data_IF_113531153736
#
_entry.id   IF_113531153736
#
_cell.length_a   1.000
_cell.length_b   1.000
_cell.length_c   1.000
_cell.angle_alpha   90.00
_cell.angle_beta   90.00
_cell.angle_gamma   90.00
#
_symmetry.space_group_name_H-M   'P 1'
#
loop_
_entity.id
_entity.type
_entity.pdbx_description
1 polymer ?
#
# COMPACT_ATOMS: atom_id res chain seq x y z
N UNK A 1 -41.17 -19.61 7.03
CA UNK A 1 -40.28 -18.84 6.44
C UNK A 1 -39.31 -18.61 5.12
N UNK A 2 -39.77 -18.39 3.77
CA UNK A 2 -38.61 -18.60 3.03
C UNK A 2 -38.01 -17.78 3.02
N UNK A 3 -36.60 -18.43 2.97
CA UNK A 3 -35.75 -17.55 2.55
C UNK A 3 -35.51 -17.38 1.17
N UNK A 4 -35.27 -15.93 1.66
CA UNK A 4 -35.31 -15.26 0.17
C UNK A 4 -33.76 -15.66 -0.52
N UNK A 5 -33.27 -16.45 -2.05
CA UNK A 5 -32.45 -16.32 -2.85
C UNK A 5 -31.54 -14.73 -2.63
N UNK A 6 -29.90 -15.22 -2.09
CA UNK A 6 -29.29 -14.09 -1.79
C UNK A 6 -29.59 -13.33 -3.50
N UNK A 7 -29.22 -12.11 -3.30
CA UNK A 7 -28.65 -11.14 -4.53
C UNK A 7 -27.41 -11.77 -5.12
N UNK A 8 -27.23 -11.51 -6.42
CA UNK A 8 -25.47 -11.76 -6.68
C UNK A 8 -24.82 -11.17 -6.20
N UNK A 9 -25.15 -9.74 -6.13
CA UNK A 9 -24.13 -8.91 -4.94
C UNK A 9 -24.06 -9.31 -3.55
N UNK A 10 -24.79 -9.81 -2.91
CA UNK A 10 -25.04 -10.60 -1.50
C UNK A 10 -24.09 -11.83 -1.87
N UNK A 11 -24.29 -12.89 -2.90
CA UNK A 11 -23.49 -14.15 -2.81
C UNK A 11 -22.16 -14.03 -3.18
N UNK A 12 -21.36 -12.73 -3.75
CA UNK A 12 -20.21 -12.59 -4.43
C UNK A 12 -19.64 -11.85 -2.75
N UNK A 13 -20.27 -10.86 -1.84
CA UNK A 13 -19.67 -10.78 -1.01
C UNK A 13 -19.60 -11.92 0.41
N UNK A 14 -21.06 -12.86 0.01
CA UNK A 14 -20.75 -14.43 1.04
C UNK A 14 -19.72 -15.33 0.53
N UNK A 15 -19.72 -15.47 -0.76
CA UNK A 15 -18.05 -16.17 -1.18
C UNK A 15 -16.82 -15.60 -0.68
N UNK A 16 -16.90 -13.98 -0.30
CA UNK A 16 -15.39 -13.70 -0.55
C UNK A 16 -15.48 -13.38 1.10
N UNK A 17 -16.03 -13.57 1.58
CA UNK A 17 -16.18 -13.09 3.35
C UNK A 17 -15.97 -14.55 4.24
N UNK A 18 -16.73 -15.58 3.22
CA UNK A 18 -16.61 -16.85 3.80
C UNK A 18 -15.45 -17.36 4.08
N UNK A 19 -14.21 -16.97 3.17
CA UNK A 19 -12.95 -17.22 3.10
C UNK A 19 -12.80 -16.71 4.96
N UNK A 20 -11.24 -17.44 4.85
CA UNK A 20 -10.51 -17.01 6.46
C UNK A 20 -10.57 -15.86 6.31
N UNK A 21 -10.61 -14.69 7.55
CA UNK A 21 -10.72 -13.54 7.20
C UNK A 21 -9.56 -13.06 8.67
N UNK A 22 -8.37 -12.71 9.02
CA UNK A 22 -7.60 -12.82 9.65
C UNK A 22 -7.78 -11.08 10.57
N UNK A 23 -8.32 -10.44 9.61
CA UNK A 23 -8.07 -9.21 9.78
C UNK A 23 -9.28 -8.84 11.17
N UNK A 24 -9.91 -9.57 10.88
CA UNK A 24 -11.15 -9.73 11.89
C UNK A 24 -11.22 -11.00 13.27
N UNK A 25 -10.69 -11.52 12.43
CA UNK A 25 -10.58 -12.72 13.37
C UNK A 25 -8.98 -13.39 13.45
N UNK A 26 -8.37 -12.71 14.37
CA UNK A 26 -6.69 -13.53 14.34
C UNK A 26 -6.50 -15.27 14.76
N UNK A 27 -5.99 -15.77 14.40
CA UNK A 27 -5.59 -17.20 14.67
C UNK A 27 -5.24 -17.09 15.98
N UNK A 28 -5.41 -18.28 16.90
CA UNK A 28 -4.94 -18.06 18.08
C UNK A 28 -3.21 -18.65 17.74
N UNK A 29 -3.05 -19.37 16.53
CA UNK A 29 -1.57 -19.84 16.95
C UNK A 29 -1.60 -19.10 15.24
N UNK A 30 -0.54 -18.51 15.25
CA UNK A 30 -0.13 -17.73 13.42
C UNK A 30 0.17 -19.01 12.61
N UNK A 31 -0.33 -19.03 11.79
CA UNK A 31 -0.31 -19.77 10.48
C UNK A 31 1.06 -20.03 10.38
N UNK A 32 2.02 -20.57 9.09
CA UNK A 32 2.60 -20.16 8.85
C UNK A 32 2.78 -18.90 7.88
N UNK A 33 3.10 -17.92 8.10
CA UNK A 33 3.36 -16.76 7.27
C UNK A 33 3.81 -16.74 6.02
N UNK A 34 3.71 -17.47 5.07
CA UNK A 34 4.31 -17.97 3.55
C UNK A 34 3.93 -17.27 2.49
N UNK A 35 4.51 -16.39 1.70
CA UNK A 35 4.31 -15.79 0.27
C UNK A 35 3.86 -17.32 -0.29
N UNK A 36 4.16 -18.62 -0.22
CA UNK A 36 4.48 -19.31 -1.45
C UNK A 36 3.07 -19.61 -1.61
N UNK A 37 1.95 -19.70 -0.71
CA UNK A 37 0.29 -19.43 -1.23
C UNK A 37 -0.14 -18.32 -2.14
N UNK A 38 0.06 -17.28 -1.84
CA UNK A 38 -0.12 -16.57 -2.49
C UNK A 38 0.75 -15.85 -3.99
N UNK A 39 1.79 -16.58 -3.95
CA UNK A 39 2.49 -17.03 -4.84
C UNK A 39 2.00 -17.92 -5.97
N UNK A 40 1.57 -18.76 -5.84
CA UNK A 40 0.75 -20.34 -6.53
C UNK A 40 -0.53 -19.37 -6.58
N UNK A 41 -0.99 -18.78 -6.08
CA UNK A 41 -2.53 -18.13 -6.71
C UNK A 41 -2.20 -17.32 -7.89
N UNK A 42 -0.77 -16.17 -8.34
CA UNK A 42 -0.57 -15.03 -8.80
C UNK A 42 -0.04 -15.87 -10.28
N UNK A 43 0.38 -17.06 -10.01
CA UNK A 43 1.00 -18.11 -11.18
C UNK A 43 -0.62 -18.66 -11.96
N UNK A 44 -1.30 -18.79 -11.12
CA UNK A 44 -2.46 -19.32 -12.27
C UNK A 44 -2.97 -18.42 -12.24
N UNK A 45 -3.02 -16.97 -12.14
CA UNK A 45 -3.63 -15.49 -12.48
C UNK A 45 -2.45 -15.55 -13.50
N UNK A 46 -1.49 -15.86 -13.72
CA UNK A 46 -0.61 -15.56 -15.65
C UNK A 46 0.34 -14.10 -14.80
N UNK A 47 0.73 -14.33 -13.58
CA UNK A 47 2.05 -13.04 -12.63
C UNK A 47 1.26 -12.21 -13.38
N UNK A 48 0.00 -11.26 -12.75
CA UNK A 48 -0.31 -10.05 -12.66
C UNK A 48 0.32 -8.87 -12.45
N UNK A 49 0.91 -9.86 -11.27
CA UNK A 49 1.77 -8.10 -10.27
C UNK A 49 3.15 -7.95 -11.07
N UNK A 50 3.33 -8.72 -12.16
CA UNK A 50 4.62 -8.67 -12.97
C UNK A 50 4.37 -7.38 -13.93
N UNK A 51 2.70 -6.79 -14.54
CA UNK A 51 2.43 -6.29 -15.49
C UNK A 51 2.50 -4.60 -15.37
N UNK A 52 2.87 -4.67 -14.21
CA UNK A 52 2.94 -3.18 -13.55
C UNK A 52 4.23 -2.86 -12.35
N UNK A 53 4.81 -1.39 -12.20
CA UNK A 53 5.39 -1.27 -10.96
C UNK A 53 4.62 -0.79 -10.18
N UNK A 54 4.94 -1.50 -8.62
CA UNK A 54 4.28 -0.97 -7.64
C UNK A 54 5.20 0.44 -6.72
N UNK A 55 4.53 1.21 -6.36
CA UNK A 55 4.79 2.30 -4.78
C UNK A 55 4.73 1.08 -3.57
N UNK A 56 5.28 0.97 -2.79
CA UNK A 56 5.18 -0.38 -2.01
C UNK A 56 5.24 0.39 -0.63
N UNK A 57 4.38 0.60 0.43
CA UNK A 57 3.85 1.29 1.61
C UNK A 57 3.59 0.73 3.17
N UNK A 58 4.24 0.64 4.07
CA UNK A 58 4.35 -0.28 4.70
C UNK A 58 4.35 1.04 6.05
N UNK A 59 4.15 0.34 7.37
CA UNK A 59 4.46 1.17 8.63
C UNK A 59 3.00 0.92 9.26
N UNK A 60 2.97 1.51 10.65
CA UNK A 60 2.32 1.86 11.73
C UNK A 60 0.86 2.40 11.02
N UNK A 61 0.93 3.54 11.10
CA UNK A 61 0.31 4.44 10.78
C UNK A 61 0.38 5.44 9.74
N UNK A 62 -0.87 6.25 9.20
CA UNK A 62 -0.71 6.97 7.93
C UNK A 62 -0.61 6.59 6.80
N UNK A 63 -0.43 4.79 6.31
CA UNK A 63 -0.17 4.23 5.37
C UNK A 63 -1.87 4.34 4.35
N UNK A 64 -3.00 4.62 4.96
CA UNK A 64 -3.36 5.08 3.80
C UNK A 64 -3.54 5.92 3.02
N UNK A 65 -3.13 7.19 4.04
CA UNK A 65 -2.81 8.56 3.77
C UNK A 65 -2.26 8.74 2.48
N UNK A 66 -1.08 7.83 2.83
CA UNK A 66 0.41 8.23 2.00
C UNK A 66 -0.26 7.83 0.79
N UNK A 67 -1.13 6.76 0.69
CA UNK A 67 -1.24 5.56 -0.59
C UNK A 67 -1.82 6.52 -1.56
N UNK A 68 -2.97 7.08 -0.53
CA UNK A 68 -4.04 7.85 -1.25
C UNK A 68 -3.45 9.45 -1.64
N UNK A 69 -2.18 10.24 -0.92
CA UNK A 69 -1.66 10.83 -1.72
C UNK A 69 -0.62 11.02 -2.85
N UNK A 70 0.27 9.57 -2.86
CA UNK A 70 0.72 9.29 -3.59
C UNK A 70 0.08 9.12 -4.98
N UNK A 71 -1.09 8.31 -5.16
CA UNK A 71 -1.47 7.85 -5.90
C UNK A 71 -2.17 9.38 -6.87
N UNK A 72 -2.80 9.96 -5.98
CA UNK A 72 -3.27 11.56 -6.65
C UNK A 72 -2.66 12.42 -7.30
N UNK A 73 -1.05 12.39 -6.80
CA UNK A 73 0.04 13.24 -6.95
C UNK A 73 0.63 12.00 -8.63
N UNK A 74 0.92 10.48 -8.76
CA UNK A 74 0.66 10.32 -9.82
C UNK A 74 -0.25 10.46 -11.19
N UNK A 75 -1.65 9.99 -10.55
CA UNK A 75 -2.91 10.79 -11.34
C UNK A 75 -2.61 11.89 -12.41
N UNK A 76 -2.11 12.94 -11.01
CA UNK A 76 -2.05 14.36 -11.65
C UNK A 76 -0.75 14.62 -12.57
N UNK A 77 0.07 13.73 -12.40
CA UNK A 77 0.93 13.97 -13.10
C UNK A 77 1.17 12.67 -14.82
N UNK A 78 -0.24 12.48 -14.76
CA UNK A 78 -0.79 12.27 -16.01
C UNK A 78 -0.51 10.43 -16.17
N UNK A 79 0.07 9.54 -15.04
CA UNK A 79 -0.13 7.93 -15.64
C UNK A 79 -1.72 7.52 -14.75
N UNK A 80 -2.04 6.73 -15.40
CA UNK A 80 -3.00 5.65 -14.74
C UNK A 80 -3.04 5.24 -13.81
N UNK A 81 -3.28 5.12 -12.71
CA UNK A 81 -3.11 4.56 -11.35
C UNK A 81 -3.53 4.25 -10.69
N UNK A 82 -3.14 2.86 -10.13
CA UNK A 82 -3.97 1.49 -9.27
C UNK A 82 -3.60 1.99 -7.55
N UNK A 83 -4.44 1.78 -7.08
CA UNK A 83 -4.54 1.88 -5.38
C UNK A 83 -5.50 0.82 -4.69
N UNK A 84 -4.18 0.04 -3.80
CA UNK A 84 -4.51 -1.11 -3.21
C UNK A 84 -4.40 -0.41 -1.80
N UNK A 85 -5.59 -0.50 -0.70
CA UNK A 85 -5.91 -0.19 0.48
C UNK A 85 -6.56 -0.86 1.36
N UNK A 86 -6.32 -0.71 2.42
CA UNK A 86 -7.21 -1.70 3.76
C UNK A 86 -6.80 -0.77 5.11
N UNK A 87 -8.03 -1.16 5.60
CA UNK A 87 -9.05 -1.35 5.71
C UNK A 87 -10.27 -0.64 4.65
N UNK A 88 -11.57 -1.30 4.13
CA UNK A 88 -12.24 -0.49 3.68
C UNK A 88 -12.85 0.59 4.91
N UNK A 89 -13.70 1.21 4.83
CA UNK A 89 -14.90 1.83 5.54
C UNK A 89 -16.16 1.39 5.53
N UNK A 90 -16.64 1.45 3.84
CA UNK A 90 -18.30 1.21 3.80
C UNK A 90 -18.37 -0.41 2.72
N UNK A 91 -17.45 -0.49 1.91
CA UNK A 91 -17.43 -1.20 0.79
C UNK A 91 -16.15 -1.57 0.51
N UNK A 92 -16.39 -2.73 0.39
CA UNK A 92 -14.71 -3.75 0.08
C UNK A 92 -14.00 -2.83 -1.47
N UNK A 93 -14.94 -2.58 -2.68
CA UNK A 93 -14.80 -1.64 -3.99
C UNK A 93 -13.90 -0.61 -3.53
N UNK A 94 -13.52 0.03 -2.27
CA UNK A 94 -12.64 1.22 -1.48
C UNK A 94 -11.61 0.32 -1.63
N UNK A 95 -10.74 -0.73 -1.56
CA UNK A 95 -9.71 -1.06 -1.16
C UNK A 95 -9.19 -1.05 -2.40
N UNK A 96 -10.14 -1.40 -3.67
CA UNK A 96 -9.10 -1.31 -4.85
C UNK A 96 -10.06 -0.37 -5.72
N UNK A 97 -8.90 0.61 -6.25
CA UNK A 97 -8.98 1.82 -7.00
C UNK A 97 -8.09 1.74 -8.41
N UNK A 98 -8.72 2.35 -9.74
CA UNK A 98 -8.11 2.91 -10.77
C UNK A 98 -8.32 4.14 -11.01
N UNK A 99 -7.04 5.30 -10.79
CA UNK A 99 -7.96 6.44 -11.41
C UNK A 99 -8.55 7.55 -10.57
N UNK A 100 -8.48 6.76 -8.98
CA UNK A 100 -9.32 7.39 -7.81
C UNK A 100 -10.83 6.66 -7.79
N UNK A 101 -11.26 6.02 -8.63
CA UNK A 101 -12.61 5.08 -9.24
C UNK A 101 -12.26 3.70 -8.30
N UNK A 102 -13.51 3.27 -7.23
CA UNK A 102 -13.28 1.89 -6.51
C UNK A 102 -13.85 1.05 -8.04
N UNK A 103 -13.65 -0.21 -7.71
CA UNK A 103 -13.96 -1.46 -8.68
C UNK A 103 -15.15 -1.43 -8.77
N UNK A 104 -16.14 -1.49 -9.79
CA UNK A 104 -17.23 -1.69 -9.96
C UNK A 104 -18.07 -2.80 -9.75
N UNK A 105 -19.32 -2.40 -9.17
CA UNK A 105 -19.89 -3.94 -9.08
C UNK A 105 -20.20 -4.78 -10.26
N UNK A 106 -20.23 -4.76 -11.33
CA UNK A 106 -20.49 -5.97 -12.41
C UNK A 106 -18.59 -6.70 -12.40
N UNK A 107 -17.59 -5.81 -12.24
CA UNK A 107 -16.52 -6.50 -11.97
C UNK A 107 -16.33 -7.12 -10.95
N UNK A 108 -16.53 -6.52 -9.59
CA UNK A 108 -16.39 -7.86 -8.61
C UNK A 108 -17.34 -9.24 -8.97
N UNK A 109 -18.38 -8.80 -9.23
CA UNK A 109 -19.39 -9.91 -9.62
C UNK A 109 -18.59 -10.77 -10.33
N UNK A 110 -18.33 -10.20 -11.85
CA UNK A 110 -17.05 -11.16 -12.83
C UNK A 110 -16.04 -12.25 -12.12
N UNK A 111 -15.47 -11.27 -11.14
CA UNK A 111 -14.47 -12.14 -10.01
C UNK A 111 -15.07 -13.66 -8.98
N UNK A 112 -16.56 -13.67 -9.07
CA UNK A 112 -16.60 -14.94 -8.22
C UNK A 112 -16.30 -16.32 -8.91
N UNK A 113 -16.08 -16.53 -10.26
CA UNK A 113 -15.84 -17.90 -10.64
C UNK A 113 -14.53 -18.20 -10.66
N UNK A 114 -13.63 -17.35 -10.28
CA UNK A 114 -12.22 -16.37 -9.76
C UNK A 114 -11.73 -17.39 -9.09
N UNK A 115 -12.71 -16.74 -7.91
CA UNK A 115 -12.64 -16.51 -6.49
C UNK A 115 -12.94 -18.21 -5.68
N UNK A 116 -14.01 -19.07 -6.66
CA UNK A 116 -14.70 -20.22 -6.34
C UNK A 116 -13.55 -20.84 -6.62
N UNK A 117 -12.65 -20.90 -7.93
CA UNK A 117 -11.93 -21.67 -8.77
C UNK A 117 -10.24 -21.52 -7.51
N UNK A 118 -10.18 -20.57 -7.37
CA UNK A 118 -9.16 -20.06 -6.15
C UNK A 118 -8.77 -20.79 -5.15
N UNK A 119 -10.24 -20.62 -4.47
CA UNK A 119 -10.62 -21.05 -3.16
C UNK A 119 -10.53 -22.68 -3.18
N UNK A 120 -10.69 -22.94 -4.55
CA UNK A 120 -10.51 -24.63 -4.61
C UNK A 120 -9.58 -25.47 -4.87
N UNK A 121 -8.74 -24.88 -5.72
CA UNK A 121 -7.55 -24.71 -5.83
C UNK A 121 -6.16 -24.95 -4.96
N UNK A 122 -6.71 -23.96 -3.73
CA UNK A 122 -5.48 -23.32 -2.97
C UNK A 122 -6.64 -23.44 -1.34
N UNK A 123 -6.72 -24.88 -1.15
CA UNK A 123 -7.02 -24.63 0.27
C UNK A 123 -6.52 -23.92 1.43
N UNK A 124 -7.36 -23.09 2.14
CA UNK A 124 -6.89 -22.21 3.49
C UNK A 124 -6.76 -20.77 2.92
N UNK A 125 -6.80 -20.69 1.53
CA UNK A 125 -7.18 -18.98 1.08
C UNK A 125 -7.66 -18.45 1.60
N UNK A 126 -6.70 -17.38 2.26
CA UNK A 126 -7.48 -16.10 3.01
C UNK A 126 -8.35 -15.26 2.23
N UNK A 127 -8.84 -14.15 2.82
CA UNK A 127 -9.83 -13.49 2.39
C UNK A 127 -8.93 -12.11 1.92
N UNK A 128 -7.97 -11.79 2.58
CA UNK A 128 -6.98 -11.09 1.96
C UNK A 128 -5.68 -11.40 1.35
N UNK A 129 -5.51 -12.64 0.97
CA UNK A 129 -5.08 -12.80 -0.41
C UNK A 129 -5.56 -13.16 -1.61
N UNK A 130 -7.14 -13.37 -1.33
CA UNK A 130 -8.15 -13.75 -2.68
C UNK A 130 -8.06 -12.15 -3.09
N UNK A 131 -8.27 -11.25 -2.03
CA UNK A 131 -8.57 -10.19 -2.85
C UNK A 131 -6.82 -9.36 -3.07
N UNK A 132 -6.09 -9.53 -2.83
CA UNK A 132 -4.54 -8.97 -3.28
C UNK A 132 -4.03 -9.63 -4.84
N UNK A 133 -4.79 -10.89 -4.97
CA UNK A 133 -4.84 -11.41 -5.94
C UNK A 133 -5.62 -10.67 -6.85
N UNK A 134 -7.03 -10.62 -6.70
CA UNK A 134 -7.94 -10.26 -7.93
C UNK A 134 -8.06 -8.32 -8.04
N UNK A 135 -6.99 -7.88 -6.67
CA UNK A 135 -6.73 -6.54 -7.07
C UNK A 135 -5.55 -6.51 -8.18
N UNK A 136 -5.05 -7.43 -8.02
CA UNK A 136 -3.40 -7.43 -9.12
C UNK A 136 -3.97 -7.71 -10.36
N UNK A 137 -4.89 -8.90 -10.19
CA UNK A 137 -5.57 -9.15 -11.88
C UNK A 137 -6.18 -8.04 -12.17
N UNK A 138 -6.90 -6.86 -11.86
CA UNK A 138 -7.89 -5.95 -12.04
C UNK A 138 -6.95 -4.70 -12.44
N UNK A 139 -6.10 -4.41 -11.71
CA UNK A 139 -4.97 -3.76 -11.96
C UNK A 139 -3.78 -4.10 -13.28
N UNK A 140 -3.34 -5.19 -13.85
CA UNK A 140 -3.55 -5.58 -15.43
C UNK A 140 -4.51 -5.92 -16.47
N UNK A 141 -5.75 -6.32 -16.08
CA UNK A 141 -6.62 -5.94 -16.86
C UNK A 141 -6.78 -4.46 -17.59
N UNK A 142 -6.63 -3.58 -16.37
CA UNK A 142 -6.75 -2.25 -16.93
C UNK A 142 -5.62 -1.69 -17.19
N UNK A 143 -4.86 -2.29 -17.27
CA UNK A 143 -3.65 -1.71 -18.15
C UNK A 143 -2.71 -0.41 -17.04
N UNK A 144 -2.79 -0.39 -15.96
CA UNK A 144 -2.39 0.69 -14.93
C UNK A 144 -0.85 0.88 -15.59
N UNK A 145 -0.16 1.87 -15.23
CA UNK A 145 1.03 2.27 -15.11
C UNK A 145 2.13 2.13 -14.01
N UNK A 146 1.43 2.03 -13.02
CA UNK A 146 1.56 2.02 -11.65
C UNK A 146 0.71 1.76 -10.76
N UNK A 147 0.73 1.06 -9.70
CA UNK A 147 -0.09 0.95 -8.46
C UNK A 147 0.32 1.41 -7.14
N UNK A 148 -0.25 1.64 -6.51
CA UNK A 148 0.53 2.19 -5.01
C UNK A 148 -0.39 1.27 -4.15
N UNK A 149 0.75 0.52 -3.53
CA UNK A 149 0.39 -0.95 -2.75
C UNK A 149 0.24 -0.64 -1.24
N UNK A 150 -0.27 -0.64 -0.34
CA UNK A 150 -0.70 -0.34 1.02
C UNK A 150 -0.19 -2.07 1.51
N UNK A 151 0.70 -2.22 2.38
CA UNK A 151 0.66 -3.33 3.23
C UNK A 151 -0.07 -3.38 4.52
N UNK A 152 -1.13 -4.52 4.59
CA UNK A 152 -2.07 -5.22 5.56
C UNK A 152 -1.37 -4.83 6.90
N UNK A 153 -0.51 -5.79 7.21
CA UNK A 153 -0.28 -6.62 8.17
C UNK A 153 1.89 -6.66 7.97
N UNK A 154 2.43 -5.93 9.38
CA UNK A 154 3.96 -6.28 9.07
C UNK A 154 4.80 -5.62 7.73
N UNK A 155 5.47 -6.46 7.32
CA UNK A 155 6.02 -6.26 5.83
C UNK A 155 6.63 -7.72 4.92
N UNK A 156 7.62 -8.25 5.94
CA UNK A 156 7.93 -9.29 5.25
C UNK A 156 7.29 -10.19 4.51
N UNK A 157 6.65 -10.92 5.40
CA UNK A 157 5.31 -11.80 5.32
C UNK A 157 4.18 -11.27 4.92
N UNK A 158 3.97 -10.15 4.37
CA UNK A 158 2.40 -9.81 4.15
C UNK A 158 2.54 -10.37 2.77
N UNK A 159 1.38 -10.31 2.53
CA UNK A 159 0.47 -10.96 1.29
C UNK A 159 1.30 -10.13 -0.05
N UNK A 160 1.26 -8.54 0.03
CA UNK A 160 1.56 -7.91 -1.24
C UNK A 160 3.00 -7.88 -1.36
N UNK A 161 4.04 -8.85 -0.62
CA UNK A 161 5.26 -8.34 -0.44
C UNK A 161 5.64 -9.29 -1.76
N UNK A 162 5.08 -10.02 -2.49
CA UNK A 162 5.46 -10.27 -4.11
C UNK A 162 5.55 -9.41 -4.95
N UNK A 163 5.21 -7.59 -4.88
CA UNK A 163 5.68 -6.80 -5.73
C UNK A 163 6.89 -6.36 -6.32
N UNK A 164 6.96 -6.25 -7.48
CA UNK A 164 8.28 -5.89 -7.56
C UNK A 164 8.37 -3.77 -7.74
N UNK A 165 8.71 -3.34 -6.46
CA UNK A 165 8.85 -1.74 -6.12
C UNK A 165 9.33 -0.96 -7.37
N UNK A 166 8.95 0.22 -7.66
CA UNK A 166 10.13 1.12 -8.24
C UNK A 166 10.73 2.26 -6.92
N UNK A 167 9.36 2.32 -5.89
CA UNK A 167 9.77 2.81 -4.82
C UNK A 167 9.43 2.24 -3.58
N UNK A 168 9.80 2.07 -2.12
CA UNK A 168 9.44 1.61 -0.69
C UNK A 168 9.50 2.82 0.18
N UNK A 169 8.08 2.81 0.52
CA UNK A 169 8.00 3.80 1.53
C UNK A 169 7.48 3.36 3.11
N UNK A 170 8.24 4.17 4.32
CA UNK A 170 7.89 3.40 5.15
C UNK A 170 6.99 4.58 5.87
N UNK A 171 5.84 4.65 6.78
CA UNK A 171 5.35 5.58 7.23
C UNK A 171 5.92 5.57 8.77
N UNK A 172 5.03 6.40 9.48
CA UNK A 172 5.85 6.22 11.02
C UNK A 172 5.82 4.92 11.25
N UNK A 173 6.82 3.91 12.31
CA UNK A 173 6.22 2.55 13.03
C UNK A 173 6.41 3.39 14.02
N UNK A 174 5.29 2.54 14.70
CA UNK A 174 5.08 2.16 16.09
C UNK A 174 4.50 1.15 17.00
N UNK A 175 4.62 0.77 18.49
CA UNK A 175 4.22 -0.47 18.89
C UNK A 175 2.71 -0.61 18.02
N UNK A 176 2.62 -1.31 17.65
CA UNK A 176 1.43 -2.14 16.91
C UNK A 176 0.55 -3.70 16.83
N UNK A 177 0.33 -4.80 16.99
CA UNK A 177 0.50 -5.86 16.30
C UNK A 177 1.08 -6.52 16.95
N UNK A 178 1.77 -6.49 18.52
CA UNK A 178 2.53 -6.95 19.07
C UNK A 178 2.42 -8.81 19.69
N UNK A 179 1.01 -9.14 19.71
CA UNK A 179 1.11 -10.51 19.45
C UNK A 179 1.93 -10.93 17.85
N UNK A 180 2.16 -10.36 17.06
CA UNK A 180 2.27 -10.85 15.96
C UNK A 180 3.69 -10.85 15.12
N UNK A 181 4.11 -9.53 15.79
CA UNK A 181 4.93 -8.25 14.90
C UNK A 181 6.32 -8.67 16.28
N UNK A 182 5.98 -8.71 17.09
CA UNK A 182 7.14 -8.84 18.55
C UNK A 182 6.54 -7.20 19.31
N UNK A 183 6.90 -7.62 20.45
CA UNK A 183 7.21 -6.76 21.42
C UNK A 183 7.64 -5.35 21.48
N UNK A 184 8.77 -5.15 20.61
CA UNK A 184 9.57 -3.99 20.50
C UNK A 184 9.76 -3.38 19.05
N UNK A 185 9.93 -2.32 19.19
CA UNK A 185 10.18 -1.26 18.11
C UNK A 185 10.89 -1.80 17.08
N UNK A 186 11.99 -2.50 17.71
CA UNK A 186 12.46 -2.25 16.71
C UNK A 186 12.96 -3.65 15.88
N UNK A 187 12.19 -4.98 16.71
CA UNK A 187 10.94 -6.14 16.41
C UNK A 187 10.34 -5.57 14.65
N UNK A 188 9.34 -4.91 15.54
CA UNK A 188 8.66 -4.42 14.28
C UNK A 188 8.93 -3.57 13.22
N UNK A 189 9.96 -2.80 13.58
CA UNK A 189 10.68 -2.22 12.29
C UNK A 189 11.69 -3.09 11.49
N UNK A 190 11.93 -4.14 12.00
CA UNK A 190 12.54 -5.41 11.18
C UNK A 190 11.53 -6.09 10.25
N UNK A 191 10.31 -6.08 10.56
CA UNK A 191 9.48 -7.42 9.89
C UNK A 191 9.11 -6.12 8.61
N UNK A 192 8.68 -4.74 9.13
CA UNK A 192 8.27 -3.76 7.87
C UNK A 192 9.44 -3.45 6.91
N UNK A 193 10.74 -3.38 7.21
CA UNK A 193 11.62 -3.31 6.65
C UNK A 193 11.84 -4.54 5.60
N UNK A 194 11.19 -5.49 5.66
CA UNK A 194 11.32 -6.71 4.96
C UNK A 194 10.42 -6.54 3.63
N UNK A 195 10.09 -5.63 3.50
CA UNK A 195 9.51 -4.93 2.23
C UNK A 195 10.49 -4.26 1.02
N UNK A 196 11.67 -4.02 2.14
CA UNK A 196 13.09 -3.43 0.99
C UNK A 196 13.95 -4.32 0.04
N UNK A 197 13.55 -3.77 -1.46
CA UNK A 197 13.94 -4.53 -2.41
C UNK A 197 15.70 -4.38 -2.92
N UNK A 198 16.52 -5.29 -3.56
CA UNK A 198 17.85 -4.23 -3.48
C UNK A 198 17.86 -3.64 -4.31
N UNK A 199 18.51 -2.13 -4.39
CA UNK A 199 18.53 -0.86 -5.00
C UNK A 199 17.19 -0.09 -5.65
N UNK A 200 16.46 -0.49 -4.80
CA UNK A 200 14.94 0.01 -4.64
C UNK A 200 15.10 1.18 -3.62
N UNK A 201 15.13 2.20 -4.21
CA UNK A 201 15.15 3.63 -2.61
C UNK A 201 14.03 3.54 -2.05
N UNK A 202 13.89 3.62 -0.96
CA UNK A 202 13.41 3.67 0.39
C UNK A 202 13.14 5.24 0.39
N UNK A 203 11.83 5.69 1.09
CA UNK A 203 11.36 6.76 1.93
C UNK A 203 11.14 6.58 3.30
N UNK A 204 11.46 6.69 4.17
CA UNK A 204 10.93 7.05 5.27
C UNK A 204 10.71 8.29 6.32
N UNK A 205 9.55 8.29 6.34
CA UNK A 205 8.88 9.33 7.26
C UNK A 205 9.86 9.38 8.28
N UNK A 206 9.32 10.43 9.37
CA UNK A 206 10.58 10.67 10.44
C UNK A 206 9.87 9.58 11.43
N UNK A 207 11.35 9.15 11.82
CA UNK A 207 11.10 7.54 12.41
C UNK A 207 11.86 7.72 13.88
N UNK A 208 11.02 7.32 15.27
CA UNK A 208 11.78 7.26 16.68
C UNK A 208 13.24 6.69 16.23
N UNK A 209 14.23 6.76 17.38
CA UNK A 209 15.57 6.30 17.07
C UNK A 209 15.67 4.65 16.84
N UNK A 210 15.23 3.99 17.32
CA UNK A 210 14.86 2.29 17.64
C UNK A 210 14.98 2.27 16.25
N UNK A 211 13.54 2.70 15.82
CA UNK A 211 13.13 1.68 14.44
C UNK A 211 14.16 2.39 13.34
N UNK A 212 14.81 3.67 13.34
CA UNK A 212 15.34 4.45 12.27
C UNK A 212 16.91 3.75 12.27
N UNK A 213 17.14 3.34 13.32
CA UNK A 213 18.09 2.74 13.13
C UNK A 213 18.27 0.84 12.53
N UNK A 214 17.28 0.22 12.62
CA UNK A 214 16.44 -0.56 11.73
C UNK A 214 16.48 -0.70 10.50
N UNK A 215 16.02 0.38 10.23
CA UNK A 215 15.83 0.94 8.75
C UNK A 215 17.05 1.21 7.92
N UNK A 216 18.10 2.03 8.65
CA UNK A 216 19.02 2.29 8.09
C UNK A 216 20.47 0.69 7.88
N UNK A 217 20.16 0.20 9.29
CA UNK A 217 20.88 -1.24 9.03
C UNK A 217 20.08 -2.20 7.74
N UNK A 218 18.67 -2.37 7.42
CA UNK A 218 18.54 -2.77 6.62
C UNK A 218 18.46 -2.56 5.18
N UNK A 219 18.25 -1.14 5.13
CA UNK A 219 18.62 -0.84 3.57
C UNK A 219 20.24 -0.83 3.06
N UNK A 220 21.06 -0.44 4.18
CA UNK A 220 22.17 -0.43 3.63
C UNK A 220 22.95 -1.89 3.62
N UNK A 221 22.51 -2.92 4.61
CA UNK A 221 22.24 -4.77 3.92
C UNK A 221 22.23 -4.73 2.48
N UNK A 222 21.37 -4.61 1.90
CA UNK A 222 20.75 -4.77 0.64
C UNK A 222 21.06 -3.63 -0.18
N UNK A 223 22.05 -2.92 0.20
CA UNK A 223 22.24 -1.28 -1.03
C UNK A 223 20.90 -0.59 -1.14
N UNK A 224 19.91 -0.21 -0.51
CA UNK A 224 19.07 0.35 -0.82
C UNK A 224 19.07 1.92 -0.61
N UNK A 225 19.33 2.88 -1.23
CA UNK A 225 19.31 3.86 -0.64
C UNK A 225 17.90 4.59 -0.12
N UNK A 226 18.81 5.18 0.96
CA UNK A 226 17.59 5.77 1.71
C UNK A 226 17.32 7.91 1.46
N UNK A 227 15.77 7.80 1.68
CA UNK A 227 15.65 9.50 1.52
C UNK A 227 14.94 9.83 3.19
N UNK A 228 15.39 10.58 3.64
CA UNK A 228 14.91 10.40 5.22
C UNK A 228 14.26 11.54 5.21
N UNK A 229 12.64 11.51 5.35
CA UNK A 229 11.81 12.98 5.91
C UNK A 229 12.10 13.34 6.95
N UNK A 230 12.18 15.12 7.29
CA UNK A 230 12.69 15.12 8.30
C UNK A 230 14.39 16.06 8.54
N UNK A 231 14.84 14.99 7.71
CA UNK A 231 16.53 15.12 7.81
C UNK A 231 16.17 15.90 6.15
N UNK A 232 16.59 14.69 5.44
CA UNK A 232 16.89 15.21 3.99
C UNK A 232 16.03 15.97 3.14
N UNK A 233 14.62 15.68 3.32
CA UNK A 233 13.37 16.32 3.01
C UNK A 233 12.82 17.37 4.09
N UNK A 234 12.21 18.36 3.74
CA UNK A 234 12.37 19.33 4.81
C UNK A 234 10.43 19.68 4.43
N UNK A 235 9.68 20.18 5.38
CA UNK A 235 8.49 20.61 4.85
C UNK A 235 8.07 21.84 5.65
N UNK A 236 6.72 22.63 5.72
CA UNK A 236 6.29 23.49 5.92
C UNK A 236 4.06 23.24 5.68
N UNK A 237 3.96 23.34 6.72
CA UNK A 237 2.71 23.35 6.47
C UNK A 237 2.23 25.09 6.74
N UNK A 238 1.06 25.43 5.47
CA UNK A 238 0.51 26.96 5.69
C UNK A 238 -0.51 26.80 6.04
N UNK A 239 -1.17 27.63 5.34
CA UNK A 239 -2.39 27.83 5.56
C UNK A 239 -3.61 26.72 5.42
N UNK A 240 -4.01 26.08 7.10
CA UNK A 240 -4.68 25.32 7.06
C UNK A 240 -6.58 25.35 7.24
N UNK A 241 -7.30 24.65 7.03
CA UNK A 241 -8.63 24.96 7.34
C UNK A 241 -9.51 23.64 7.81
N UNK A 242 -10.12 23.57 8.48
CA UNK A 242 -11.16 22.13 8.63
C UNK A 242 -11.02 20.98 7.17
N UNK A 243 -11.22 21.69 6.16
CA UNK A 243 -11.25 21.36 4.57
C UNK A 243 -9.64 20.47 4.14
N UNK A 244 -9.14 20.81 4.92
CA UNK A 244 -7.48 20.99 4.00
C UNK A 244 -6.44 21.46 4.34
N UNK A 245 -4.71 21.72 4.18
CA UNK A 245 -4.11 22.20 4.40
C UNK A 245 -2.94 22.41 3.41
N UNK A 246 -2.54 23.69 2.83
CA UNK A 246 -1.64 23.77 2.30
C UNK A 246 0.20 23.41 2.77
N UNK A 247 0.81 22.74 1.96
CA UNK A 247 2.39 22.32 2.42
C UNK A 247 3.28 22.79 1.29
N UNK A 248 3.72 23.31 1.36
CA UNK A 248 5.76 23.52 1.10
C UNK A 248 6.48 22.16 0.83
N UNK A 249 7.58 21.58 0.26
CA UNK A 249 8.18 20.64 0.45
C UNK A 249 9.29 20.84 -0.40
N UNK A 250 10.57 20.46 0.60
CA UNK A 250 12.18 20.86 0.09
C UNK A 250 12.58 19.54 0.38
N UNK A 251 13.01 18.91 -1.06
CA UNK A 251 14.04 17.66 -1.32
C UNK A 251 15.01 18.31 -1.85
N UNK A 252 15.70 16.93 -1.95
CA UNK A 252 17.50 16.92 -2.30
C UNK A 252 17.42 17.57 -3.59
N UNK A 253 18.83 18.47 -3.82
CA UNK A 253 19.13 19.24 -5.03
C UNK A 253 17.97 20.42 -5.49
N UNK A 254 17.23 20.82 -4.51
CA UNK A 254 16.78 22.24 -4.33
C UNK A 254 15.32 22.39 -5.23
N UNK A 255 15.13 20.83 -5.46
CA UNK A 255 13.52 21.39 -5.84
C UNK A 255 12.46 21.35 -4.94
N UNK A 256 11.73 22.44 -5.20
CA UNK A 256 10.68 22.47 -3.79
C UNK A 256 9.01 22.30 -4.77
N UNK A 257 8.58 21.81 -3.63
CA UNK A 257 6.74 21.26 -4.18
C UNK A 257 6.17 22.12 -3.42
N UNK A 258 4.95 22.79 -4.10
CA UNK A 258 3.95 23.16 -3.25
C UNK A 258 2.47 22.43 -3.68
N UNK A 259 1.73 22.38 -2.63
CA UNK A 259 0.64 21.41 -2.43
C UNK A 259 -0.80 21.97 -1.64
N UNK A 260 -1.46 21.25 -1.53
CA UNK A 260 -2.94 21.46 -0.90
C UNK A 260 -3.46 20.07 -0.92
N UNK A 261 -3.60 19.47 0.44
CA UNK A 261 -4.28 18.19 0.87
C UNK A 261 -5.51 18.39 1.05
N UNK A 262 -6.38 17.68 1.06
CA UNK A 262 -7.77 17.75 1.50
C UNK A 262 -7.64 17.10 2.87
N UNK A 263 -6.97 16.99 3.48
CA UNK A 263 -6.68 16.12 5.09
C UNK A 263 -5.83 17.60 5.88
N UNK A 264 -6.87 17.94 7.04
CA UNK A 264 -6.65 18.82 8.35
C UNK A 264 -5.25 18.07 9.29
N UNK A 265 -4.96 18.87 9.91
CA UNK A 265 -3.58 18.20 10.71
C UNK A 265 -2.13 17.98 10.85
N UNK A 266 -1.46 17.68 11.97
CA UNK A 266 0.10 18.11 11.67
C UNK A 266 0.35 16.88 10.90
N UNK A 267 0.11 15.40 11.52
CA UNK A 267 0.47 14.43 11.02
C UNK A 267 0.24 14.13 9.42
N UNK A 268 -0.95 14.65 8.81
CA UNK A 268 -1.36 14.81 7.67
C UNK A 268 -0.42 15.57 6.43
N UNK A 269 0.43 16.35 7.11
CA UNK A 269 1.76 17.51 6.61
C UNK A 269 2.97 16.10 6.80
N UNK A 270 3.02 15.29 7.19
CA UNK A 270 3.98 14.43 7.32
C UNK A 270 3.83 13.29 6.39
N UNK A 271 2.47 12.54 6.47
CA UNK A 271 2.36 11.81 5.20
C UNK A 271 2.36 12.50 3.91
N UNK A 272 2.11 13.94 3.45
CA UNK A 272 2.44 14.18 2.10
C UNK A 272 3.53 14.62 2.34
N UNK A 273 4.57 15.36 3.20
CA UNK A 273 6.20 14.98 2.88
C UNK A 273 6.75 13.79 2.47
N UNK A 274 5.74 12.74 3.37
CA UNK A 274 6.51 11.62 2.76
C UNK A 274 5.82 10.95 1.49
N UNK A 275 4.95 11.28 0.52
CA UNK A 275 4.54 10.84 -0.78
C UNK A 275 5.40 11.91 -1.23
N UNK A 276 5.30 13.45 -1.14
CA UNK A 276 5.68 13.82 -2.11
C UNK A 276 7.50 13.08 -2.27
N UNK A 277 8.23 13.44 -1.00
CA UNK A 277 9.49 12.23 -1.74
C UNK A 277 9.68 11.30 -2.21
N UNK A 278 8.60 10.51 -1.91
CA UNK A 278 8.49 9.29 -2.77
C UNK A 278 8.40 9.69 -4.32
N UNK A 279 7.57 10.66 -4.62
CA UNK A 279 6.90 11.06 -6.22
C UNK A 279 8.07 12.19 -6.75
N UNK A 280 8.78 12.54 -5.87
CA UNK A 280 10.36 13.32 -6.17
C UNK A 280 11.43 11.97 -6.53
N UNK A 281 11.67 10.73 -5.37
CA UNK A 281 12.47 9.91 -5.85
C UNK A 281 12.05 9.42 -7.18
N UNK A 282 10.92 8.67 -7.33
CA UNK A 282 10.29 8.83 -8.37
C UNK A 282 10.99 9.21 -9.85
N UNK A 283 10.64 10.62 -9.41
CA UNK A 283 10.73 12.29 -10.32
C UNK A 283 12.86 12.00 -11.09
N UNK A 284 13.55 11.83 -9.76
CA UNK A 284 14.79 11.24 -10.16
C UNK A 284 14.97 10.35 -10.70
N UNK A 285 14.44 8.93 -10.91
CA UNK A 285 14.44 7.60 -11.28
C UNK A 285 14.19 7.94 -13.52
N UNK A 286 13.73 9.32 -13.46
CA UNK A 286 12.93 9.56 -14.67
C UNK A 286 11.97 9.62 -15.38
N UNK A 287 10.68 9.54 -13.79
CA UNK A 287 9.32 9.45 -14.17
C UNK A 287 8.88 10.77 -14.82
N UNK A 288 7.98 11.14 -15.74
CA UNK A 288 7.42 12.18 -16.02
C UNK A 288 7.06 13.05 -14.91
N UNK A 289 7.35 13.25 -13.70
CA UNK A 289 6.72 14.08 -12.54
C UNK A 289 7.52 15.11 -11.97
N UNK A 290 6.62 16.32 -12.02
CA UNK A 290 7.33 17.20 -11.76
C UNK A 290 6.55 18.66 -10.74
N UNK A 291 7.33 19.18 -9.79
CA UNK A 291 6.26 20.53 -9.43
C UNK A 291 5.31 20.62 -9.46
N UNK A 292 5.32 21.01 -10.74
CA UNK A 292 3.87 21.34 -11.29
C UNK A 292 2.63 20.75 -11.39
N UNK A 293 2.94 19.37 -11.72
CA UNK A 293 2.24 17.92 -11.47
C UNK A 293 1.73 17.90 -10.18
N UNK A 294 2.63 17.72 -8.98
CA UNK A 294 2.09 17.58 -7.86
C UNK A 294 1.49 18.91 -7.38
N UNK A 295 1.36 19.76 -8.03
CA UNK A 295 0.58 21.18 -6.98
C UNK A 295 -0.84 20.81 -6.78
#
# INVERSE_FOLDING_TARGET
MQHATPTPWQAALDAFYGLANWETRPPGTLPSFELDRIRAVLADLGHPERRWPAVHVGGTNGKGSTCALLAAGLQASGYRTGLYTSPHMHTVRERIQVDGEPVGEPDVLAWLPTLRDLAARHPGLTTFEALTALAFDHFARAAVDVAVIEVGLGGRLDTTNVVAPAATVLTPIGLDHTQVLGDTVDQIAADKAGIFKPGVPVISAPQVAAAAAVVAAAAARIGAPVTWVGRDVTWRAGDATPWGQAIAVDVPGGRRYATRIGLAGPHQAVNAATAVAALDGLARAGWAITPATVA
#
